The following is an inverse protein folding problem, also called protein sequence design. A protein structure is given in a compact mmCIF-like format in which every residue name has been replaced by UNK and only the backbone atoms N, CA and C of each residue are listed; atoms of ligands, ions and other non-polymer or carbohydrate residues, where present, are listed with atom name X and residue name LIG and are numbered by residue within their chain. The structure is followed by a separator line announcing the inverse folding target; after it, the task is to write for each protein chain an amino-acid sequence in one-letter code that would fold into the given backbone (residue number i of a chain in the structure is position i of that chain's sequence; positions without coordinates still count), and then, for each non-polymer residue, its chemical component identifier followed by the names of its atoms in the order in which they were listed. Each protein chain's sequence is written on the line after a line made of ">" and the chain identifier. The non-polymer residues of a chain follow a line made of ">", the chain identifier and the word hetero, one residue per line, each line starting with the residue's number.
data_IF_960982508906
#
_entry.id   IF_960982508906
#
_cell.length_a   1.000
_cell.length_b   1.000
_cell.length_c   1.000
_cell.angle_alpha   90.00
_cell.angle_beta   90.00
_cell.angle_gamma   90.00
#
_symmetry.space_group_name_H-M   'P 1'
#
loop_
_entity.id
_entity.type
_entity.pdbx_description
1 polymer ?
#
# COMPACT_ATOMS: atom_id res chain seq x y z
N UNK A 1 0.51 21.58 16.46
CA UNK A 1 1.12 19.76 16.84
C UNK A 1 -0.18 19.04 17.72
N UNK A 2 -0.76 18.18 17.64
CA UNK A 2 -1.69 17.68 18.68
C UNK A 2 -0.93 17.26 19.55
N UNK A 3 -1.81 17.39 21.14
CA UNK A 3 -1.04 17.09 22.67
C UNK A 3 -0.77 15.88 22.61
N UNK A 4 0.84 15.66 23.20
CA UNK A 4 1.27 14.27 23.47
C UNK A 4 0.31 13.47 24.89
N UNK A 5 0.73 12.34 24.78
CA UNK A 5 -0.08 11.86 25.83
C UNK A 5 0.47 12.18 27.24
N UNK A 6 0.22 12.40 28.13
CA UNK A 6 0.78 12.78 29.51
C UNK A 6 1.39 11.58 30.06
N UNK A 7 2.49 12.00 30.25
CA UNK A 7 4.04 10.78 30.97
C UNK A 7 2.96 9.97 32.13
N UNK A 8 2.02 10.13 33.32
CA UNK A 8 1.15 9.73 34.19
C UNK A 8 0.49 8.43 33.58
N UNK A 9 0.04 9.25 32.78
CA UNK A 9 -0.65 7.77 31.77
C UNK A 9 -0.22 6.96 31.52
N UNK A 10 1.02 6.93 30.47
CA UNK A 10 1.99 5.77 30.13
C UNK A 10 2.45 5.26 31.12
N UNK A 11 2.79 5.60 32.18
CA UNK A 11 3.26 4.97 33.25
C UNK A 11 2.35 3.97 34.43
N UNK A 12 1.05 4.99 34.48
CA UNK A 12 -0.18 3.82 34.83
C UNK A 12 -0.60 2.55 33.59
N UNK A 13 -0.73 2.96 32.65
CA UNK A 13 -0.32 2.22 31.35
C UNK A 13 0.22 0.50 31.63
N UNK A 14 1.49 0.96 31.66
CA UNK A 14 2.83 0.28 31.60
C UNK A 14 2.62 -1.20 32.76
N UNK A 15 2.23 0.07 33.75
CA UNK A 15 2.00 -0.98 35.18
C UNK A 15 1.16 -1.67 34.68
N UNK A 16 -0.18 -1.65 34.55
CA UNK A 16 -1.38 -2.04 34.72
C UNK A 16 -1.08 -3.39 33.75
N UNK A 17 -0.38 -3.22 32.38
CA UNK A 17 -0.11 -4.12 31.23
C UNK A 17 0.91 -5.05 31.66
N UNK A 18 1.65 -4.90 32.73
CA UNK A 18 2.56 -5.76 33.33
C UNK A 18 2.29 -6.98 34.54
N UNK A 19 1.04 -6.25 34.97
CA UNK A 19 0.20 -6.85 35.73
C UNK A 19 -0.85 -7.69 35.21
N UNK A 20 -1.37 -7.49 34.62
CA UNK A 20 -2.32 -8.50 33.40
C UNK A 20 -1.66 -9.17 32.79
N UNK A 21 -0.65 -9.14 31.88
CA UNK A 21 0.48 -10.17 31.30
C UNK A 21 2.09 -9.55 31.49
N UNK A 22 2.45 -10.67 32.32
CA UNK A 22 3.90 -10.55 32.63
C UNK A 22 4.42 -11.05 31.19
N UNK A 23 3.97 -11.79 30.17
CA UNK A 23 4.53 -12.46 28.90
C UNK A 23 4.32 -11.21 27.52
N UNK A 24 3.74 -10.21 28.01
CA UNK A 24 3.34 -9.35 27.18
C UNK A 24 4.43 -8.40 26.84
N UNK A 25 5.60 -8.40 25.60
CA UNK A 25 6.58 -7.64 25.59
C UNK A 25 6.12 -6.03 25.25
N UNK A 26 6.49 -5.16 25.83
CA UNK A 26 6.50 -3.87 26.52
C UNK A 26 8.33 -3.34 26.27
N UNK A 27 8.10 -2.08 25.40
CA UNK A 27 9.41 -1.45 25.06
C UNK A 27 8.93 0.22 25.55
N UNK A 28 9.79 0.52 26.42
CA UNK A 28 9.45 2.01 26.80
C UNK A 28 10.80 2.70 26.62
N UNK A 29 10.81 3.89 27.35
CA UNK A 29 11.91 5.10 27.46
C UNK A 29 13.41 4.22 27.30
N UNK A 30 13.40 3.09 28.22
CA UNK A 30 14.92 2.44 28.39
C UNK A 30 15.06 1.59 27.07
N UNK A 31 14.31 1.61 25.34
CA UNK A 31 15.10 1.09 24.51
C UNK A 31 14.47 2.53 23.15
N UNK A 32 14.95 3.63 23.50
CA UNK A 32 14.56 4.67 22.62
C UNK A 32 14.36 4.65 21.28
N UNK A 33 15.75 3.79 20.47
CA UNK A 33 16.28 3.59 18.86
C UNK A 33 14.89 2.34 18.64
N UNK A 34 14.15 1.79 19.50
CA UNK A 34 13.14 0.56 18.89
C UNK A 34 12.06 1.06 18.76
N UNK A 35 11.58 2.29 20.12
CA UNK A 35 10.57 3.20 20.05
C UNK A 35 10.59 3.97 18.41
N UNK A 36 11.41 4.65 18.36
CA UNK A 36 11.68 5.47 17.19
C UNK A 36 11.28 4.47 15.52
N UNK A 37 11.95 3.32 15.53
CA UNK A 37 11.84 2.55 14.27
C UNK A 37 10.58 2.24 14.65
N UNK A 38 9.66 2.01 15.35
CA UNK A 38 8.30 1.35 15.53
C UNK A 38 7.68 2.26 14.79
N UNK A 39 7.82 3.75 15.23
CA UNK A 39 7.07 4.75 15.36
C UNK A 39 7.47 5.17 13.95
N UNK A 40 7.98 4.69 13.01
CA UNK A 40 7.77 5.44 12.10
C UNK A 40 7.18 4.01 10.59
N UNK A 41 7.33 4.77 9.58
CA UNK A 41 6.96 3.99 8.04
C UNK A 41 7.67 4.97 7.38
N UNK A 42 8.01 4.77 5.97
CA UNK A 42 8.36 5.25 4.95
C UNK A 42 7.93 6.67 4.22
N UNK A 43 7.54 7.64 5.31
CA UNK A 43 6.71 8.72 5.07
C UNK A 43 7.95 9.64 4.15
N UNK A 44 9.20 9.27 4.37
CA UNK A 44 10.48 10.40 4.06
C UNK A 44 10.45 10.18 2.05
N UNK A 45 9.55 9.24 1.89
CA UNK A 45 9.15 9.69 0.36
C UNK A 45 8.87 10.71 -0.29
N UNK A 46 7.89 12.04 0.93
CA UNK A 46 7.50 13.22 0.76
C UNK A 46 8.02 13.59 1.57
N UNK A 47 8.18 15.07 1.07
CA UNK A 47 9.15 16.31 1.64
C UNK A 47 8.02 16.88 2.17
N UNK A 48 6.61 17.02 2.35
CA UNK A 48 5.87 17.76 3.18
C UNK A 48 5.47 16.82 4.14
N UNK A 49 5.51 15.30 4.41
CA UNK A 49 5.27 14.77 5.13
C UNK A 49 6.48 14.71 6.32
N UNK A 50 7.85 15.09 5.73
CA UNK A 50 9.30 14.66 6.82
C UNK A 50 9.21 15.76 7.70
N UNK A 51 8.75 17.31 7.92
CA UNK A 51 8.67 18.27 8.77
C UNK A 51 7.66 17.90 9.51
N UNK A 52 6.48 17.47 9.02
CA UNK A 52 4.95 17.27 9.62
C UNK A 52 5.14 15.96 10.69
N UNK A 53 5.66 15.16 10.21
CA UNK A 53 5.76 13.67 11.36
C UNK A 53 7.18 13.68 12.02
N UNK A 54 8.16 14.49 11.23
CA UNK A 54 9.64 15.13 12.88
C UNK A 54 9.12 14.89 14.33
N UNK A 55 9.64 13.73 14.58
CA UNK A 55 9.25 13.91 16.25
C UNK A 55 8.06 13.00 16.73
N UNK A 56 7.39 12.79 15.96
CA UNK A 56 6.34 11.74 16.45
C UNK A 56 6.83 10.59 16.44
N UNK A 57 6.47 9.86 17.96
CA UNK A 57 7.06 9.12 18.72
C UNK A 57 6.47 8.35 19.67
N UNK A 58 6.02 7.00 19.85
CA UNK A 58 5.25 6.61 21.03
C UNK A 58 6.17 6.74 22.26
N UNK A 59 5.44 6.41 23.31
CA UNK A 59 6.17 5.87 24.59
C UNK A 59 5.81 5.13 24.96
N UNK A 60 5.17 3.93 24.49
CA UNK A 60 5.10 2.28 24.49
C UNK A 60 4.91 1.71 23.55
N UNK A 61 5.75 0.79 23.32
CA UNK A 61 5.21 -0.21 22.53
C UNK A 61 4.78 -1.56 23.32
N UNK A 62 4.02 -2.18 22.75
CA UNK A 62 3.25 -3.14 22.80
C UNK A 62 3.63 -4.78 21.50
N UNK A 63 4.12 -5.37 22.04
CA UNK A 63 3.55 -6.84 20.67
C UNK A 63 2.82 -7.96 21.39
N UNK A 64 1.91 -7.62 20.81
CA UNK A 64 1.00 -8.82 20.43
C UNK A 64 0.90 -10.04 19.62
N UNK A 65 0.91 -11.74 20.59
CA UNK A 65 1.35 -12.42 19.79
C UNK A 65 0.05 -13.58 20.31
N UNK A 66 -1.25 -13.09 20.60
CA UNK A 66 -2.42 -13.59 20.43
C UNK A 66 -3.90 -12.36 20.77
N UNK A 67 -4.58 -12.69 20.34
CA UNK A 67 -5.78 -11.86 20.12
C UNK A 67 -6.30 -11.49 21.65
N UNK A 68 -5.86 -12.47 22.77
CA UNK A 68 -6.29 -12.10 23.92
C UNK A 68 -5.33 -10.55 24.63
N UNK A 69 -4.25 -10.98 23.82
CA UNK A 69 -3.15 -9.88 24.42
C UNK A 69 -4.19 -8.44 23.81
N UNK A 70 -4.00 -8.58 22.23
CA UNK A 70 -5.19 -7.25 22.13
C UNK A 70 -5.80 -7.09 22.59
N UNK A 71 -6.95 -7.67 22.86
CA UNK A 71 -7.98 -7.41 23.70
C UNK A 71 -7.36 -6.89 24.80
N UNK A 72 -6.66 -7.73 25.96
CA UNK A 72 -5.87 -6.67 27.18
C UNK A 72 -5.26 -5.00 26.73
N UNK A 73 -4.65 -5.04 25.59
CA UNK A 73 -4.12 -4.02 25.30
C UNK A 73 -4.96 -2.89 24.98
N UNK A 74 -5.91 -3.04 24.47
CA UNK A 74 -6.77 -2.05 23.91
C UNK A 74 -8.13 -1.76 24.92
N UNK A 75 -8.18 -2.39 25.94
CA UNK A 75 -8.84 -1.97 27.62
C UNK A 75 -8.37 -1.17 28.43
N UNK A 76 -7.10 -1.71 28.45
CA UNK A 76 -6.10 -0.58 29.39
C UNK A 76 -5.79 0.18 28.36
N UNK A 77 -6.12 0.80 27.61
CA UNK A 77 -5.13 1.70 26.49
C UNK A 77 -6.86 2.80 26.52
N UNK A 78 -8.11 2.35 26.66
CA UNK A 78 -9.46 3.10 26.44
C UNK A 78 -9.35 3.16 28.01
N UNK A 79 -9.03 2.26 29.25
CA UNK A 79 -9.44 2.69 30.71
C UNK A 79 -8.45 3.77 31.04
N UNK A 80 -7.38 3.83 30.38
CA UNK A 80 -6.48 4.78 30.73
C UNK A 80 -6.63 6.43 30.08
N UNK A 81 -7.29 6.27 29.01
CA UNK A 81 -7.44 7.54 27.51
C UNK A 81 -5.71 7.36 27.38
N UNK A 82 -5.66 6.35 27.05
CA UNK A 82 -4.04 6.47 25.68
C UNK A 82 -4.19 6.12 25.00
N UNK A 83 -3.90 7.25 23.63
CA UNK A 83 -3.86 6.88 22.30
C UNK A 83 -2.87 5.72 21.95
N UNK A 84 -3.74 4.81 21.13
CA UNK A 84 -3.37 3.77 20.46
C UNK A 84 -3.29 3.88 18.82
N UNK A 85 -2.08 3.14 18.04
CA UNK A 85 -1.74 3.41 17.30
C UNK A 85 -1.00 1.80 16.45
N UNK A 86 -1.90 0.97 16.50
CA UNK A 86 -1.58 0.06 15.45
C UNK A 86 -0.66 -0.10 14.19
N UNK A 87 0.24 -0.97 14.19
CA UNK A 87 1.40 -1.03 13.55
C UNK A 87 1.55 -2.87 12.83
N UNK A 88 1.16 -2.69 11.70
CA UNK A 88 1.99 -4.29 11.08
C UNK A 88 3.19 -4.43 10.60
N UNK A 89 4.07 -4.52 9.33
CA UNK A 89 5.27 -4.25 9.04
C UNK A 89 5.96 -2.46 8.81
N UNK A 90 4.82 -1.68 8.88
CA UNK A 90 5.21 -0.21 8.69
C UNK A 90 6.15 0.10 7.18
N UNK A 91 5.55 -0.41 6.08
CA UNK A 91 5.68 -0.43 4.73
C UNK A 91 4.99 0.57 4.33
N UNK A 92 3.98 1.25 4.77
CA UNK A 92 3.36 2.34 4.70
C UNK A 92 4.50 3.49 4.23
N UNK A 93 3.91 5.02 3.17
CA UNK A 93 4.62 5.83 3.40
C UNK A 93 3.82 6.91 3.35
N UNK A 94 3.10 7.15 4.08
CA UNK A 94 1.65 7.70 4.17
C UNK A 94 1.57 8.05 5.74
N UNK A 95 2.68 8.13 6.66
CA UNK A 95 2.69 8.19 7.73
C UNK A 95 1.31 7.84 8.51
N UNK A 96 0.87 6.31 7.75
CA UNK A 96 -0.21 5.77 8.61
C UNK A 96 -0.53 5.57 9.82
N UNK A 97 0.96 4.63 10.02
CA UNK A 97 1.17 3.95 11.13
C UNK A 97 2.50 4.73 12.43
N UNK A 98 2.39 6.21 11.88
CA UNK A 98 2.97 7.10 12.90
C UNK A 98 2.27 8.05 13.69
N UNK A 99 2.51 7.36 15.01
CA UNK A 99 1.82 7.93 16.42
C UNK A 99 1.86 9.64 16.23
N UNK A 100 0.79 10.09 16.16
CA UNK A 100 0.35 11.98 16.03
C UNK A 100 0.67 12.38 16.78
N UNK A 101 -0.01 11.65 18.45
CA UNK A 101 0.01 11.74 19.85
C UNK A 101 0.59 11.12 20.30
N UNK A 102 1.76 10.54 20.34
CA UNK A 102 2.13 9.72 21.21
C UNK A 102 1.78 8.66 21.51
N UNK A 103 1.61 8.06 22.75
CA UNK A 103 0.94 6.67 22.90
C UNK A 103 1.39 5.95 23.22
N UNK A 104 0.60 4.72 22.98
CA UNK A 104 1.04 3.36 22.28
C UNK A 104 1.15 3.05 21.16
N UNK A 105 2.32 2.53 20.78
CA UNK A 105 2.09 1.30 19.71
C UNK A 105 1.89 -0.05 19.40
N UNK A 106 0.88 -0.33 19.30
CA UNK A 106 0.51 -1.63 19.21
C UNK A 106 1.23 -2.52 17.72
N UNK A 107 1.51 -3.35 18.30
CA UNK A 107 3.14 -4.30 17.08
C UNK A 107 2.07 -5.39 16.84
N UNK A 108 1.73 -5.81 15.76
CA UNK A 108 1.16 -6.89 15.80
C UNK A 108 1.27 -7.87 14.64
N UNK A 109 3.31 -7.51 14.40
CA UNK A 109 3.95 -8.58 14.01
C UNK A 109 3.96 -10.12 14.84
N UNK A 110 3.60 -9.96 15.96
CA UNK A 110 3.13 -11.31 16.44
C UNK A 110 1.89 -12.20 16.15
N UNK A 111 1.27 -11.79 15.59
CA UNK A 111 0.34 -12.47 14.68
C UNK A 111 0.22 -12.68 13.67
N UNK A 112 0.93 -13.91 13.21
CA UNK A 112 1.79 -14.13 11.88
C UNK A 112 0.98 -15.50 11.00
N UNK A 113 -0.09 -16.53 11.66
CA UNK A 113 -0.07 -17.71 11.38
C UNK A 113 -1.17 -17.54 10.18
N UNK A 114 -1.25 -18.63 9.22
CA UNK A 114 -2.06 -18.96 8.59
C UNK A 114 -2.93 -19.85 9.10
N UNK A 115 -4.22 -19.34 9.06
CA UNK A 115 -5.26 -20.34 9.96
C UNK A 115 -5.63 -21.18 9.79
N UNK A 116 -5.89 -21.01 8.23
CA UNK A 116 -6.89 -21.89 7.46
C UNK A 116 -6.62 -21.36 6.34
N UNK A 117 -6.56 -22.63 5.28
CA UNK A 117 -7.04 -22.92 3.81
C UNK A 117 -8.41 -23.71 3.10
N UNK A 118 -9.20 -22.97 3.18
CA UNK A 118 -10.27 -23.92 2.30
C UNK A 118 -9.91 -24.68 1.52
N UNK A 119 -9.56 -25.46 0.54
CA UNK A 119 -8.82 -25.94 -0.57
C UNK A 119 -10.24 -25.42 -1.89
N UNK A 120 -10.98 -26.07 -1.18
CA UNK A 120 -12.60 -26.28 -1.93
C UNK A 120 -12.68 -24.67 -2.56
N UNK A 121 -13.05 -23.81 -1.57
CA UNK A 121 -13.53 -22.77 -1.89
C UNK A 121 -12.18 -21.64 -1.95
N UNK A 122 -10.98 -22.09 -2.06
CA UNK A 122 -9.69 -21.14 -1.91
C UNK A 122 -9.94 -19.75 -0.99
N UNK A 123 -10.11 -20.17 -0.18
CA UNK A 123 -10.51 -18.96 0.88
C UNK A 123 -9.88 -19.08 2.33
N UNK A 124 -8.85 -18.42 2.42
CA UNK A 124 -7.50 -17.97 3.15
C UNK A 124 -7.93 -17.07 4.75
N UNK A 125 -7.95 -17.75 5.43
CA UNK A 125 -8.12 -17.48 6.83
C UNK A 125 -6.28 -16.85 7.98
N UNK A 126 -6.22 -15.62 7.86
CA UNK A 126 -4.75 -15.45 7.83
C UNK A 126 -4.58 -14.05 9.29
N UNK A 127 -3.84 -14.27 10.01
CA UNK A 127 -3.40 -13.30 11.13
C UNK A 127 -2.99 -12.09 10.38
N UNK A 128 -3.20 -11.06 10.81
CA UNK A 128 -3.07 -9.70 10.55
C UNK A 128 -1.86 -9.39 10.19
N UNK A 129 -0.75 -9.56 11.03
CA UNK A 129 0.79 -9.96 11.41
C UNK A 129 1.48 -10.52 10.19
N UNK A 130 0.89 -11.19 9.22
CA UNK A 130 1.88 -12.22 8.05
C UNK A 130 1.88 -11.39 7.55
N UNK A 131 3.64 -11.66 7.11
CA UNK A 131 4.18 -11.33 5.90
C UNK A 131 3.24 -12.33 5.03
N UNK A 132 3.26 -11.23 3.44
CA UNK A 132 2.77 -11.63 2.49
C UNK A 132 3.56 -12.83 1.80
N UNK A 133 5.07 -12.06 1.57
CA UNK A 133 5.45 -13.42 1.34
C UNK A 133 5.77 -14.34 1.88
N UNK A 134 5.47 -14.65 3.28
CA UNK A 134 5.44 -15.75 3.88
C UNK A 134 4.09 -17.12 3.15
N UNK A 135 3.08 -16.05 3.32
CA UNK A 135 1.83 -16.56 2.81
C UNK A 135 1.92 -17.13 2.02
N UNK A 136 2.46 -16.39 0.35
CA UNK A 136 2.66 -16.39 -0.99
C UNK A 136 3.62 -18.06 -0.75
N UNK A 137 5.25 -18.19 0.44
CA UNK A 137 5.41 -18.97 0.28
C UNK A 137 5.07 -20.58 0.69
N UNK A 138 3.58 -20.34 2.01
CA UNK A 138 2.78 -21.41 1.70
C UNK A 138 1.59 -21.55 0.87
N UNK A 139 0.97 -20.93 0.45
CA UNK A 139 0.06 -20.76 -1.04
C UNK A 139 0.60 -21.88 -1.77
N UNK A 140 1.94 -21.30 -2.84
CA UNK A 140 2.42 -21.79 -3.82
C UNK A 140 2.61 -23.62 -4.05
N UNK A 141 2.85 -24.19 -2.89
CA UNK A 141 2.96 -25.74 -2.99
C UNK A 141 1.11 -26.30 -3.16
N UNK A 142 0.30 -25.81 -2.67
CA UNK A 142 -1.31 -25.99 -2.75
C UNK A 142 -1.78 -25.23 -4.52
N UNK A 143 -1.04 -24.95 -4.93
CA UNK A 143 -0.93 -24.51 -6.16
C UNK A 143 -1.98 -23.34 -6.00
N UNK A 144 -2.20 -22.04 -4.94
CA UNK A 144 -2.55 -20.94 -4.81
C UNK A 144 -1.79 -19.76 -4.46
N UNK A 145 -2.60 -18.76 -5.17
CA UNK A 145 -1.57 -17.27 -4.63
C UNK A 145 -2.50 -16.53 -4.27
N UNK A 146 -2.08 -15.21 -3.54
CA UNK A 146 -2.91 -14.08 -3.25
C UNK A 146 -3.19 -13.22 -4.75
N UNK A 147 -4.18 -13.03 -4.53
CA UNK A 147 -4.65 -12.10 -5.84
C UNK A 147 -4.13 -10.48 -5.80
N UNK A 148 -3.61 -10.28 -4.77
CA UNK A 148 -3.42 -8.35 -5.13
C UNK A 148 -2.22 -8.44 -4.03
N UNK A 149 -0.91 -8.17 -4.05
CA UNK A 149 0.47 -7.83 -3.82
C UNK A 149 0.45 -6.52 -3.58
N UNK A 150 1.19 -5.76 -2.74
CA UNK A 150 2.36 -4.30 -2.92
C UNK A 150 3.19 -5.00 -3.61
N UNK A 151 4.57 -3.91 -3.93
CA UNK A 151 5.69 -4.27 -4.21
C UNK A 151 6.78 -4.72 -3.20
N UNK A 152 5.95 -3.94 -2.30
CA UNK A 152 6.65 -4.79 -0.93
C UNK A 152 6.31 -5.82 -0.39
N UNK A 153 5.42 -6.65 -1.23
CA UNK A 153 5.49 -7.82 -0.80
C UNK A 153 6.06 -9.00 0.47
N UNK A 154 7.39 -8.81 -0.13
CA UNK A 154 8.33 -9.92 0.76
C UNK A 154 8.32 -9.18 2.22
N UNK A 155 7.88 -7.70 2.55
CA UNK A 155 8.20 -7.39 3.66
C UNK A 155 6.36 -6.61 4.94
N UNK A 156 5.79 -6.64 3.48
CA UNK A 156 4.31 -5.96 3.88
C UNK A 156 3.87 -6.84 4.61
N UNK A 157 2.71 -6.75 5.93
CA UNK A 157 2.05 -7.72 6.77
C UNK A 157 0.49 -7.61 5.63
N UNK A 158 -0.08 -8.40 5.91
CA UNK A 158 -1.36 -8.83 4.61
C UNK A 158 -2.45 -7.11 5.69
N UNK A 159 -2.58 -7.62 7.17
CA UNK A 159 -3.38 -6.56 7.84
C UNK A 159 -2.96 -4.82 7.61
N UNK A 160 -1.86 -4.71 7.41
CA UNK A 160 -1.20 -3.17 6.76
C UNK A 160 -1.40 -3.18 5.54
N UNK A 161 -1.71 -4.30 4.44
CA UNK A 161 -1.86 -4.27 3.39
C UNK A 161 -3.46 -3.79 3.15
N UNK A 162 -4.51 -4.19 4.13
CA UNK A 162 -5.58 -3.90 3.70
C UNK A 162 -6.07 -2.76 4.64
N UNK A 163 -5.74 -2.23 5.57
CA UNK A 163 -5.41 -1.54 6.41
C UNK A 163 -4.80 -0.19 5.83
N UNK A 164 -4.10 0.14 4.92
CA UNK A 164 -2.91 0.94 4.15
C UNK A 164 -3.37 1.45 2.76
N UNK A 165 -3.73 0.41 2.27
CA UNK A 165 -2.94 -0.17 0.87
C UNK A 165 -4.38 0.31 -0.04
N UNK A 166 -4.07 0.42 -1.49
CA UNK A 166 -5.60 0.61 -2.25
C UNK A 166 -5.45 -0.30 -3.88
N UNK A 167 -4.40 -0.63 -3.90
CA UNK A 167 -3.87 -1.62 -4.94
C UNK A 167 -2.71 -2.32 -4.75
N UNK A 168 -2.71 -3.21 -6.10
CA UNK A 168 -0.83 -3.44 -6.26
C UNK A 168 -0.89 -4.11 -7.60
N UNK A 169 0.48 -5.06 -7.90
CA UNK A 169 0.06 -6.06 -8.64
C UNK A 169 -0.81 -6.98 -8.37
N UNK A 170 -1.67 -7.42 -9.42
CA UNK A 170 -2.86 -8.06 -9.77
C UNK A 170 -4.03 -6.99 -9.81
N UNK A 171 -3.95 -5.98 -9.79
CA UNK A 171 -5.31 -4.92 -9.80
C UNK A 171 -5.59 -5.06 -11.28
N UNK A 172 -4.64 -5.02 -12.19
CA UNK A 172 -5.56 -5.17 -13.56
C UNK A 172 -6.29 -6.36 -13.35
N UNK A 173 -6.53 -8.03 -12.64
CA UNK A 173 -7.32 -8.45 -12.62
C UNK A 173 -8.63 -8.91 -12.42
N UNK A 174 -8.17 -8.02 -10.99
CA UNK A 174 -9.13 -8.23 -9.65
C UNK A 174 -9.44 -6.69 -9.19
N UNK A 175 -8.77 -5.71 -9.36
CA UNK A 175 -9.42 -4.62 -9.54
C UNK A 175 -8.65 -3.94 -8.28
N UNK A 176 -9.16 -3.12 -7.30
CA UNK A 176 -8.41 -2.68 -5.96
C UNK A 176 -8.75 -3.22 -4.73
N UNK A 177 -8.53 -3.24 -3.68
CA UNK A 177 -8.82 -3.64 -2.62
C UNK A 177 -10.16 -3.78 -2.07
N UNK A 178 -10.82 -2.46 -1.85
CA UNK A 178 -12.10 -1.91 -1.61
C UNK A 178 -13.25 -2.62 -2.36
N UNK A 179 -13.01 -3.44 -4.51
CA UNK A 179 -13.92 -3.77 -4.72
C UNK A 179 -14.32 -4.91 -4.33
N UNK A 180 -15.74 -5.00 -4.69
CA UNK A 180 -16.21 -6.49 -4.08
C UNK A 180 -15.63 -8.19 -4.28
N UNK A 181 -15.52 -8.46 -3.49
CA UNK A 181 -14.91 -10.18 -3.48
C UNK A 181 -13.41 -10.26 -3.46
N UNK A 182 -12.92 -9.31 -2.96
CA UNK A 182 -11.50 -8.82 -2.55
C UNK A 182 -10.55 -9.25 -1.11
N UNK A 183 -12.44 -8.88 -0.46
CA UNK A 183 -11.98 -8.55 1.17
C UNK A 183 -13.42 -9.13 1.91
N UNK A 184 -13.44 -11.18 2.07
CA UNK A 184 -14.40 -11.60 2.66
C UNK A 184 -14.91 -11.18 3.95
N UNK A 185 -13.85 -10.96 5.08
CA UNK A 185 -14.74 -10.60 6.13
C UNK A 185 -12.95 -10.44 6.95
N UNK A 186 -13.24 -9.88 8.28
CA UNK A 186 -12.18 -9.55 9.13
C UNK A 186 -12.89 -9.94 10.25
N UNK A 187 -11.58 -9.99 11.47
CA UNK A 187 -11.53 -10.24 12.94
C UNK A 187 -11.01 -9.28 13.28
N UNK A 188 -11.72 -8.38 14.07
CA UNK A 188 -11.92 -7.05 15.13
C UNK A 188 -11.73 -6.76 16.55
N UNK A 189 -10.98 -6.35 17.24
CA UNK A 189 -11.16 -5.70 18.44
C UNK A 189 -10.94 -4.16 18.34
N UNK A 190 -12.40 -3.96 19.13
CA UNK A 190 -12.79 -2.91 19.32
C UNK A 190 -11.64 -1.88 20.64
N UNK A 191 -11.88 -0.74 20.47
CA UNK A 191 -11.25 0.01 21.41
C UNK A 191 -12.29 0.68 22.97
N UNK A 192 -12.58 0.35 23.70
CA UNK A 192 -13.61 -0.17 24.39
C UNK A 192 -12.53 -0.31 25.56
N UNK A 193 -13.36 0.39 27.07
CA UNK A 193 -12.83 -0.45 28.34
C UNK A 193 -13.23 -1.85 28.72
N UNK A 194 -13.80 -2.29 27.48
CA UNK A 194 -14.46 -3.83 27.45
C UNK A 194 -14.30 -4.25 26.04
N UNK A 195 -13.12 -4.24 25.96
CA UNK A 195 -12.88 -4.91 24.26
C UNK A 195 -14.07 -5.61 23.75
N UNK A 196 -14.47 -5.90 22.50
CA UNK A 196 -15.43 -6.82 21.98
C UNK A 196 -14.83 -7.24 20.35
N UNK A 197 -14.02 -8.90 20.39
CA UNK A 197 -13.83 -9.45 19.55
C UNK A 197 -14.93 -9.48 18.50
N UNK A 198 -15.37 -8.94 17.20
CA UNK A 198 -15.89 -8.98 16.59
C UNK A 198 -15.55 -9.89 15.18
N UNK A 199 -16.37 -10.48 14.37
CA UNK A 199 -16.65 -11.18 12.90
C UNK A 199 -17.54 -10.50 11.93
N UNK A 200 -16.67 -9.87 11.44
CA UNK A 200 -17.09 -9.10 10.24
C UNK A 200 -16.88 -9.80 9.20
N UNK A 201 -18.35 -9.89 8.33
CA UNK A 201 -18.79 -10.16 6.78
C UNK A 201 -17.94 -9.21 6.03
N UNK A 202 -18.06 -9.30 4.74
CA UNK A 202 -17.33 -8.73 3.59
C UNK A 202 -17.90 -6.90 3.37
N UNK A 203 -19.14 -6.88 3.86
CA UNK A 203 -19.56 -5.73 3.85
C UNK A 203 -19.60 -4.96 5.12
N UNK A 204 -19.64 -5.49 6.15
CA UNK A 204 -19.15 -5.11 7.63
C UNK A 204 -17.83 -4.93 7.58
N UNK A 205 -16.74 -5.30 6.75
CA UNK A 205 -15.13 -5.16 6.72
C UNK A 205 -14.85 -3.94 5.92
N UNK A 206 -16.13 -3.65 4.89
CA UNK A 206 -15.44 -2.37 3.76
C UNK A 206 -15.32 -0.86 4.64
N UNK A 207 -15.75 -0.90 5.49
CA UNK A 207 -15.32 0.70 6.28
C UNK A 207 -13.75 0.48 6.76
N UNK A 208 -13.30 -1.15 7.56
CA UNK A 208 -11.84 -1.06 7.46
C UNK A 208 -10.96 -0.67 6.86
N UNK A 209 -11.31 -1.38 5.53
CA UNK A 209 -10.14 -1.11 4.16
C UNK A 209 -9.40 0.47 3.56
N UNK A 210 -8.72 0.52 3.75
CA UNK A 210 -7.98 1.84 3.13
C UNK A 210 -8.27 3.17 4.93
N UNK A 211 -8.28 2.62 5.45
CA UNK A 211 -8.61 3.52 6.88
C UNK A 211 -7.45 3.75 8.46
N UNK A 212 -6.38 2.97 7.71
CA UNK A 212 -4.98 3.44 8.39
C UNK A 212 -4.76 2.84 9.46
N UNK A 213 -6.20 2.24 10.20
CA UNK A 213 -6.37 1.32 11.34
C UNK A 213 -7.09 2.38 12.17
N UNK A 214 -7.73 3.43 11.78
CA UNK A 214 -8.03 4.58 12.84
C UNK A 214 -9.73 3.80 13.56
N UNK A 215 -10.29 3.06 12.72
CA UNK A 215 -11.57 2.72 12.86
C UNK A 215 -11.57 0.93 13.70
N UNK A 216 -10.70 0.17 14.08
CA UNK A 216 -10.93 -1.08 14.53
C UNK A 216 -9.37 -1.63 14.53
N UNK A 217 -9.13 -2.36 15.25
CA UNK A 217 -7.86 -3.30 15.34
C UNK A 217 -7.80 -4.32 14.57
N UNK A 218 -7.95 -4.32 13.46
CA UNK A 218 -7.80 -6.07 12.38
C UNK A 218 -6.51 -7.30 12.73
N UNK A 219 -6.82 -8.25 13.43
CA UNK A 219 -6.30 -9.15 13.84
C UNK A 219 -6.60 -10.56 13.08
N UNK A 220 -7.29 -10.77 12.51
CA UNK A 220 -6.87 -11.35 11.26
C UNK A 220 -8.21 -11.49 9.96
N UNK A 221 -7.71 -11.76 9.44
CA UNK A 221 -8.48 -11.70 7.39
C UNK A 221 -8.85 -12.72 6.72
N UNK A 222 -10.24 -12.97 5.91
CA UNK A 222 -10.90 -14.03 5.66
C UNK A 222 -10.78 -13.38 4.13
N UNK A 223 -9.54 -13.90 2.93
CA UNK A 223 -9.64 -13.30 1.93
C UNK A 223 -9.74 -14.37 0.95
N UNK A 224 -10.20 -14.13 -0.51
CA UNK A 224 -10.23 -15.35 -1.54
C UNK A 224 -8.73 -14.95 -2.15
N UNK A 225 -7.97 -16.28 -2.59
CA UNK A 225 -7.00 -16.99 -3.23
C UNK A 225 -7.02 -16.98 -4.81
N UNK A 226 -6.14 -17.28 -5.24
CA UNK A 226 -6.78 -17.27 -7.38
C UNK A 226 -5.98 -18.52 -7.06
N UNK A 227 -6.35 -19.61 -8.31
CA UNK A 227 -5.10 -20.22 -8.70
C UNK A 227 -3.37 -19.67 -8.92
N UNK A 228 -2.41 -20.53 -8.63
CA UNK A 228 -0.87 -20.26 -8.92
C UNK A 228 -1.05 -20.07 -10.58
N UNK A 229 -0.59 -18.48 -10.89
CA UNK A 229 -0.21 -18.76 -12.18
C UNK A 229 1.70 -18.97 -12.31
N UNK A 230 2.34 -19.56 -13.00
CA UNK A 230 3.84 -19.38 -13.40
C UNK A 230 3.89 -18.38 -13.92
N UNK A 231 3.99 -16.97 -13.68
CA UNK A 231 4.03 -16.06 -14.79
C UNK A 231 5.36 -15.79 -15.43
N UNK A 232 5.09 -15.31 -16.72
CA UNK A 232 6.37 -15.04 -17.39
C UNK A 232 6.80 -13.34 -17.11
N UNK A 233 7.76 -13.34 -16.86
CA UNK A 233 8.31 -12.00 -16.93
C UNK A 233 8.80 -11.66 -18.05
N UNK A 234 8.42 -10.12 -18.81
CA UNK A 234 9.14 -9.31 -20.07
C UNK A 234 9.41 -8.17 -20.06
N UNK A 235 10.46 -7.85 -20.55
CA UNK A 235 10.72 -6.81 -21.05
C UNK A 235 10.96 -6.32 -22.45
N UNK A 236 9.78 -5.34 -22.53
CA UNK A 236 9.71 -5.05 -24.62
C UNK A 236 10.13 -3.39 -24.53
N UNK A 237 10.99 -2.95 -25.37
CA UNK A 237 11.65 -1.91 -25.23
C UNK A 237 11.17 -1.19 -26.81
N UNK A 238 10.79 0.18 -26.57
CA UNK A 238 10.08 1.10 -27.34
C UNK A 238 11.07 2.43 -28.06
N UNK A 239 11.00 3.25 -28.82
CA UNK A 239 12.20 3.92 -29.40
C UNK A 239 11.32 4.82 -28.81
N UNK A 240 9.89 4.91 -28.83
CA UNK A 240 8.87 6.59 -28.54
C UNK A 240 8.23 6.33 -27.49
N UNK A 241 8.07 6.89 -26.76
CA UNK A 241 6.72 6.92 -25.78
C UNK A 241 5.31 6.50 -26.11
N UNK A 242 5.28 7.51 -27.26
CA UNK A 242 3.98 7.56 -27.55
C UNK A 242 3.08 5.63 -28.33
N UNK A 243 4.22 5.46 -28.75
CA UNK A 243 4.43 3.94 -29.03
C UNK A 243 4.11 2.80 -27.55
N UNK A 244 4.93 2.90 -26.91
CA UNK A 244 4.59 2.40 -25.44
C UNK A 244 3.20 2.59 -25.19
N UNK A 245 3.10 3.88 -24.81
CA UNK A 245 1.95 4.00 -24.37
C UNK A 245 0.44 3.42 -25.21
N UNK A 246 0.55 3.17 -26.31
CA UNK A 246 -0.69 2.83 -27.57
C UNK A 246 -0.14 1.42 -27.44
N UNK A 247 0.39 0.67 -27.09
CA UNK A 247 1.11 -0.83 -27.01
C UNK A 247 -0.10 -1.25 -25.70
N UNK A 248 0.67 -0.40 -24.59
CA UNK A 248 -0.07 -0.92 -23.33
C UNK A 248 -1.52 -0.48 -23.27
N UNK A 249 -1.88 0.42 -23.86
CA UNK A 249 -3.74 0.62 -23.95
C UNK A 249 -4.48 -0.38 -24.55
N UNK A 250 -3.52 -0.54 -26.34
CA UNK A 250 -4.09 -2.01 -26.47
C UNK A 250 -3.97 -3.35 -26.51
N UNK A 251 -3.17 -3.56 -25.66
CA UNK A 251 -2.59 -4.96 -24.74
C UNK A 251 -4.30 -5.51 -23.93
N UNK A 252 -4.61 -4.23 -22.89
CA UNK A 252 -5.18 -4.07 -22.21
C UNK A 252 -6.78 -4.63 -22.87
N UNK A 253 -6.81 -4.50 -24.12
CA UNK A 253 -8.14 -4.57 -24.82
C UNK A 253 -8.06 -6.30 -25.36
N UNK A 254 -6.97 -7.22 -24.99
CA UNK A 254 -7.38 -8.23 -25.84
C UNK A 254 -7.22 -8.94 -24.54
N UNK A 255 -7.11 -10.39 -25.51
CA UNK A 255 -7.87 -11.66 -24.47
C UNK A 255 -6.26 -12.34 -23.49
N UNK A 256 -5.07 -11.52 -24.02
CA UNK A 256 -3.98 -12.61 -23.10
C UNK A 256 -4.23 -12.48 -21.61
N UNK A 257 -3.50 -12.83 -20.93
CA UNK A 257 -3.71 -13.32 -19.54
C UNK A 257 -3.14 -12.91 -18.63
N UNK A 258 -2.39 -11.26 -18.35
CA UNK A 258 -1.65 -10.50 -17.68
C UNK A 258 -2.16 -10.45 -16.43
N UNK A 259 -1.14 -10.56 -15.09
CA UNK A 259 -1.42 -9.95 -14.03
C UNK A 259 -0.98 -8.60 -13.86
N UNK A 260 0.33 -7.63 -14.34
CA UNK A 260 0.60 -6.45 -14.36
C UNK A 260 1.34 -6.61 -15.69
N UNK A 261 1.18 -5.01 -15.68
CA UNK A 261 1.64 -4.08 -16.53
C UNK A 261 2.12 -2.74 -16.33
N UNK A 262 3.12 -2.92 -16.60
CA UNK A 262 4.00 -0.87 -15.93
C UNK A 262 4.76 -0.62 -17.30
N UNK A 263 4.63 0.40 -17.56
CA UNK A 263 5.05 1.42 -18.20
C UNK A 263 5.81 2.69 -18.21
N UNK A 264 7.61 2.52 -18.39
CA UNK A 264 7.99 3.60 -17.88
C UNK A 264 9.04 4.23 -18.48
N UNK A 265 9.05 5.27 -18.51
CA UNK A 265 9.56 6.35 -19.20
C UNK A 265 11.55 5.80 -19.75
N UNK A 266 11.87 6.89 -20.46
CA UNK A 266 13.24 6.59 -20.68
C UNK A 266 14.42 6.71 -19.42
N UNK A 267 13.80 8.23 -19.05
CA UNK A 267 14.97 8.46 -17.56
C UNK A 267 15.10 7.43 -16.89
N UNK A 268 13.42 7.11 -16.59
CA UNK A 268 13.29 6.10 -15.68
C UNK A 268 14.39 4.88 -15.94
N UNK A 269 13.90 4.31 -16.99
CA UNK A 269 14.87 3.16 -17.44
C UNK A 269 15.81 3.02 -17.28
N UNK A 270 16.92 4.15 -17.53
CA UNK A 270 18.07 3.92 -17.56
C UNK A 270 19.07 4.08 -16.34
N UNK A 271 18.13 4.03 -14.96
CA UNK A 271 18.43 3.91 -14.06
C UNK A 271 17.88 2.74 -13.00
N UNK A 272 17.07 1.97 -13.52
CA UNK A 272 16.51 0.84 -13.05
C UNK A 272 17.72 -0.34 -12.70
N UNK A 273 17.13 -1.03 -11.90
CA UNK A 273 18.47 -2.35 -11.47
C UNK A 273 18.05 -3.47 -12.40
N UNK A 274 17.85 -3.66 -13.64
CA UNK A 274 17.12 -4.44 -14.36
C UNK A 274 17.69 -5.88 -13.74
N UNK A 275 17.02 -6.87 -14.03
CA UNK A 275 17.24 -8.69 -13.67
C UNK A 275 18.30 -9.12 -14.56
N UNK A 276 19.53 -9.74 -13.56
CA UNK A 276 20.38 -10.08 -14.79
C UNK A 276 20.11 -10.91 -16.24
N UNK A 277 21.03 -10.66 -16.99
CA UNK A 277 20.75 -11.04 -18.61
C UNK A 277 19.76 -9.92 -18.83
N UNK A 278 19.17 -9.09 -18.75
CA UNK A 278 18.25 -8.33 -19.25
C UNK A 278 19.17 -7.15 -19.88
N UNK A 279 19.15 -6.81 -21.32
CA UNK A 279 20.40 -6.04 -21.45
C UNK A 279 19.69 -4.56 -21.18
N UNK A 280 21.44 -3.73 -20.87
CA UNK A 280 20.98 -2.15 -20.71
C UNK A 280 20.20 -1.56 -21.72
N UNK A 281 19.87 -0.55 -21.44
CA UNK A 281 18.30 0.14 -21.72
C UNK A 281 19.64 0.91 -23.37
N UNK A 282 18.81 1.10 -24.19
CA UNK A 282 19.33 2.09 -25.49
C UNK A 282 18.80 3.09 -25.05
N UNK A 283 19.82 4.28 -25.13
CA UNK A 283 19.61 5.78 -25.20
C UNK A 283 18.48 6.18 -25.56
N UNK A 284 17.18 6.62 -25.01
CA UNK A 284 15.96 7.29 -25.15
C UNK A 284 14.99 5.95 -25.08
N UNK A 285 15.47 5.08 -24.32
CA UNK A 285 14.34 4.00 -24.72
C UNK A 285 13.51 3.84 -23.62
N UNK A 286 11.68 3.53 -23.92
CA UNK A 286 10.48 3.34 -22.86
C UNK A 286 10.99 1.85 -22.82
N UNK A 287 10.03 1.24 -21.85
CA UNK A 287 10.28 0.09 -21.64
C UNK A 287 8.57 -0.21 -20.82
N UNK A 288 8.20 -1.62 -21.66
CA UNK A 288 7.32 -1.75 -21.06
C UNK A 288 7.59 -3.21 -19.96
N UNK A 289 6.96 -3.55 -19.09
CA UNK A 289 6.86 -4.75 -18.15
C UNK A 289 5.88 -5.19 -18.31
N UNK A 290 5.65 -6.84 -17.76
CA UNK A 290 4.50 -7.77 -18.14
C UNK A 290 4.70 -8.89 -17.10
N UNK A 291 3.76 -8.83 -16.48
CA UNK A 291 3.24 -10.51 -16.40
C UNK A 291 2.44 -11.14 -16.78
N UNK A 292 2.98 -11.74 -17.81
CA UNK A 292 1.76 -12.85 -18.67
C UNK A 292 2.21 -14.09 -18.33
N UNK A 293 0.74 -14.60 -18.51
CA UNK A 293 1.02 -16.06 -18.44
C UNK A 293 1.45 -17.15 -19.77
N UNK A 294 2.13 -18.10 -19.17
CA UNK A 294 2.70 -19.29 -20.31
C UNK A 294 2.25 -18.99 -22.08
N UNK A 295 1.06 -19.56 -21.73
CA UNK A 295 -0.05 -19.29 -23.35
C UNK A 295 0.17 -18.05 -24.03
N UNK A 296 0.45 -17.13 -23.30
CA UNK A 296 0.18 -15.99 -23.89
C UNK A 296 2.05 -15.96 -24.95
N UNK A 297 2.68 -16.31 -24.57
CA UNK A 297 4.09 -16.27 -25.24
C UNK A 297 4.18 -16.76 -27.00
N UNK A 298 2.75 -17.75 -27.32
CA UNK A 298 3.10 -17.58 -28.05
C UNK A 298 2.66 -16.84 -29.42
N UNK A 299 2.19 -15.93 -28.85
CA UNK A 299 1.45 -14.56 -29.96
C UNK A 299 1.81 -13.81 -29.40
N UNK A 300 1.99 -12.82 -28.06
CA UNK A 300 2.71 -11.88 -27.59
C UNK A 300 3.55 -11.37 -27.98
N UNK A 301 4.77 -11.85 -28.55
CA UNK A 301 5.84 -11.58 -28.85
C UNK A 301 6.07 -10.80 -30.22
N UNK A 302 4.79 -11.36 -30.85
CA UNK A 302 4.89 -10.50 -32.30
C UNK A 302 3.79 -9.70 -32.28
N UNK A 303 2.76 -9.80 -31.59
CA UNK A 303 1.85 -8.95 -31.21
C UNK A 303 2.37 -7.48 -31.11
N UNK A 304 3.65 -7.36 -29.60
CA UNK A 304 4.49 -6.44 -29.88
C UNK A 304 5.02 -5.81 -30.72
N UNK A 305 5.96 -6.57 -31.62
CA UNK A 305 6.57 -6.46 -32.62
C UNK A 305 6.09 -6.12 -33.54
N UNK A 306 4.91 -6.01 -33.98
CA UNK A 306 4.14 -5.26 -35.21
C UNK A 306 3.85 -3.71 -34.05
N UNK A 307 3.75 -3.68 -33.29
CA UNK A 307 3.69 -2.41 -32.70
C UNK A 307 4.80 -1.27 -32.35
N UNK A 308 5.96 -1.71 -32.85
CA UNK A 308 7.44 -1.62 -33.05
C UNK A 308 8.03 -1.63 -31.01
N UNK A 309 7.15 -2.70 -30.57
CA UNK A 309 7.83 -3.37 -29.67
C UNK A 309 9.28 -4.57 -29.76
N UNK A 310 10.65 -4.36 -29.40
CA UNK A 310 11.14 -5.51 -29.01
C UNK A 310 11.58 -5.95 -28.09
N UNK A 311 11.60 -7.20 -27.57
CA UNK A 311 11.76 -8.01 -26.48
C UNK A 311 12.98 -8.15 -26.58
N UNK A 312 13.10 -7.26 -25.17
CA UNK A 312 14.75 -7.22 -24.62
C UNK A 312 14.96 -8.49 -24.01
N UNK A 313 13.99 -8.96 -23.14
CA UNK A 313 14.20 -10.40 -21.85
C UNK A 313 13.46 -10.52 -22.01
N UNK A 314 13.25 -11.86 -21.18
CA UNK A 314 11.92 -12.84 -20.85
C UNK A 314 12.46 -13.88 -19.69
N UNK A 315 11.94 -13.87 -18.92
CA UNK A 315 12.03 -15.15 -17.98
C UNK A 315 11.05 -15.60 -16.63
N UNK A 316 10.71 -16.73 -16.47
CA UNK A 316 10.29 -17.22 -15.68
C UNK A 316 9.91 -16.82 -14.09
N UNK A 317 8.97 -16.13 -13.63
CA UNK A 317 9.09 -15.69 -12.04
C UNK A 317 9.07 -16.63 -11.69
N UNK A 318 10.33 -16.02 -10.39
CA UNK A 318 11.35 -16.53 -9.46
C UNK A 318 12.32 -17.99 -9.79
N UNK A 319 12.81 -17.77 -11.04
CA UNK A 319 13.64 -17.90 -12.13
C UNK A 319 14.82 -17.40 -12.37
N UNK A 320 14.13 -16.07 -12.58
CA UNK A 320 15.08 -14.46 -12.72
C UNK A 320 17.01 -14.63 -11.70
N UNK A 321 17.45 -14.23 -11.48
CA UNK A 321 18.54 -14.02 -11.26
C UNK A 321 18.42 -12.41 -10.64
N UNK A 322 18.61 -12.04 -9.54
CA UNK A 322 18.70 -10.46 -9.21
C UNK A 322 16.99 -9.56 -8.49
N UNK A 323 16.71 -8.75 -9.49
CA UNK A 323 15.66 -8.45 -8.83
C UNK A 323 14.49 -9.10 -9.73
N UNK A 324 13.44 -9.17 -9.51
CA UNK A 324 12.10 -9.80 -10.22
C UNK A 324 11.74 -8.12 -11.09
N UNK A 325 10.74 -8.36 -11.98
CA UNK A 325 10.41 -7.58 -12.66
C UNK A 325 9.33 -6.97 -11.67
N UNK A 326 8.58 -7.41 -10.60
CA UNK A 326 8.06 -6.70 -9.60
C UNK A 326 8.15 -5.92 -8.89
N UNK A 327 9.41 -6.16 -8.65
CA UNK A 327 9.86 -4.88 -7.83
C UNK A 327 10.98 -3.57 -8.60
N UNK A 328 10.55 -3.96 -9.80
CA UNK A 328 11.03 -2.67 -10.54
C UNK A 328 9.35 -1.39 -10.73
N UNK A 329 8.57 -2.12 -10.63
CA UNK A 329 7.07 -1.55 -10.25
C UNK A 329 6.12 -0.88 -8.92
N UNK A 330 4.96 -0.16 -9.26
CA UNK A 330 4.05 0.67 -8.13
C UNK A 330 5.72 1.36 -7.43
N UNK A 331 5.41 1.29 -6.03
CA UNK A 331 6.36 2.59 -5.40
C UNK A 331 7.67 2.44 -5.44
N UNK A 332 8.14 1.24 -5.90
CA UNK A 332 9.61 0.69 -5.91
C UNK A 332 10.14 1.34 -6.82
N UNK A 333 9.51 1.58 -8.27
CA UNK A 333 10.14 2.31 -9.41
C UNK A 333 10.46 3.68 -8.45
N UNK A 334 9.80 4.79 -7.45
CA UNK A 334 10.00 6.16 -7.03
C UNK A 334 11.39 5.81 -5.88
N UNK A 335 11.40 4.51 -5.19
CA UNK A 335 12.21 4.42 -4.59
C UNK A 335 13.30 4.13 -4.83
N UNK A 336 13.78 3.38 -6.16
CA UNK A 336 14.99 3.05 -7.01
C UNK A 336 15.90 4.19 -7.41
N UNK A 337 14.87 5.17 -8.12
CA UNK A 337 15.06 6.81 -8.57
C UNK A 337 14.98 7.22 -7.32
N UNK A 338 14.76 7.52 -6.04
CA UNK A 338 15.33 8.33 -5.21
C UNK A 338 16.29 8.27 -4.48
N UNK A 339 17.22 6.71 -4.85
CA UNK A 339 18.19 6.72 -4.49
C UNK A 339 19.64 6.95 -4.74
N UNK A 340 18.83 7.66 -6.23
CA UNK A 340 19.70 8.54 -6.54
C UNK A 340 19.95 9.87 -6.88
N UNK A 341 18.27 10.35 -6.82
CA UNK A 341 17.81 11.39 -6.75
C UNK A 341 17.12 12.27 -5.69
N UNK A 342 17.72 12.49 -4.63
CA UNK A 342 17.07 12.79 -3.11
C UNK A 342 15.70 14.00 -3.36
N UNK A 343 15.88 14.94 -4.00
CA UNK A 343 15.51 15.87 -4.82
C UNK A 343 14.18 15.66 -5.76
N UNK A 344 13.74 14.45 -5.33
CA UNK A 344 11.93 13.92 -6.41
C UNK A 344 11.52 13.41 -5.23
N UNK A 345 10.34 13.40 -5.73
CA UNK A 345 9.29 12.73 -4.83
C UNK A 345 8.26 12.19 -5.90
N UNK A 346 6.64 12.21 -5.88
CA UNK A 346 5.99 11.60 -6.49
C UNK A 346 4.62 11.68 -6.19
N UNK A 347 3.57 11.59 -7.20
CA UNK A 347 2.21 11.78 -6.89
C UNK A 347 1.61 10.42 -7.15
N UNK A 348 0.42 9.99 -6.95
CA UNK A 348 -0.48 8.78 -7.34
C UNK A 348 -2.25 9.42 -8.13
N UNK A 349 -2.23 8.88 -9.59
CA UNK A 349 -3.56 9.39 -9.93
C UNK A 349 -3.71 8.29 -10.96
N UNK A 350 -5.46 8.06 -10.48
CA UNK A 350 -5.80 7.79 -12.06
C UNK A 350 -5.80 8.34 -12.87
N UNK A 351 -5.59 8.37 -14.23
CA UNK A 351 -5.20 9.00 -15.41
C UNK A 351 -7.19 8.83 -16.25
N UNK A 352 -7.62 10.36 -16.79
CA UNK A 352 -8.66 10.47 -17.66
C UNK A 352 -8.81 9.54 -18.77
N UNK A 353 -9.72 9.15 -19.42
CA UNK A 353 -9.42 8.41 -20.90
C UNK A 353 -10.70 9.48 -22.08
N UNK A 354 -9.52 9.40 -23.04
CA UNK A 354 -8.08 8.96 -23.38
C UNK A 354 -7.22 9.63 -22.86
N UNK A 355 -6.26 8.83 -22.00
CA UNK A 355 -5.07 9.03 -20.90
C UNK A 355 -4.00 10.08 -21.91
N UNK A 356 -3.84 9.91 -23.25
CA UNK A 356 -2.85 10.64 -24.17
C UNK A 356 -2.88 12.14 -23.69
N UNK A 357 -4.17 12.97 -23.71
CA UNK A 357 -4.33 14.16 -23.95
C UNK A 357 -3.88 14.78 -22.41
N UNK A 358 -3.89 14.03 -21.42
CA UNK A 358 -4.11 14.48 -20.06
C UNK A 358 -1.88 14.30 -19.60
N UNK A 359 -1.65 13.24 -20.47
CA UNK A 359 -0.27 13.01 -20.46
C UNK A 359 0.73 14.03 -21.24
N UNK A 360 0.46 14.57 -22.57
CA UNK A 360 0.65 15.60 -23.26
C UNK A 360 0.65 16.48 -22.68
N UNK A 361 -0.66 17.49 -22.40
CA UNK A 361 -0.50 18.42 -21.44
C UNK A 361 0.39 18.79 -20.12
N UNK A 362 0.60 17.99 -19.42
CA UNK A 362 1.44 17.58 -17.87
C UNK A 362 2.91 17.90 -18.59
N UNK A 363 3.30 16.63 -19.96
CA UNK A 363 4.39 17.50 -20.16
C UNK A 363 4.76 18.64 -20.80
N UNK A 364 3.87 19.32 -21.74
CA UNK A 364 4.59 20.44 -22.07
C UNK A 364 4.74 21.63 -21.15
N UNK A 365 3.73 21.22 -19.96
CA UNK A 365 4.05 22.15 -19.01
C UNK A 365 4.83 22.19 -17.85
N UNK A 366 4.95 20.97 -17.37
CA UNK A 366 6.29 20.23 -16.69
C UNK A 366 7.73 19.89 -17.23
N UNK A 367 7.44 19.62 -18.03
CA UNK A 367 8.74 18.93 -19.39
C UNK A 367 9.41 17.76 -18.25
N UNK A 368 10.72 17.83 -18.33
CA UNK A 368 11.52 16.93 -17.43
C UNK A 368 11.74 16.87 -15.99
N UNK A 369 10.73 18.20 -15.34
CA UNK A 369 10.56 17.82 -14.01
C UNK A 369 9.24 16.82 -13.55
N UNK A 370 8.80 16.05 -14.73
CA UNK A 370 7.81 15.00 -14.11
C UNK A 370 7.84 13.98 -15.19
N UNK A 371 8.13 12.38 -14.88
CA UNK A 371 8.45 11.78 -15.22
C UNK A 371 7.41 10.44 -14.93
N UNK A 372 7.35 9.93 -16.48
CA UNK A 372 5.82 8.89 -16.44
C UNK A 372 6.31 8.07 -16.19
N UNK A 373 5.55 6.84 -14.75
CA UNK A 373 5.43 5.96 -14.67
C UNK A 373 3.93 5.19 -14.89
N UNK A 374 3.37 4.63 -15.36
CA UNK A 374 2.15 4.03 -15.15
C UNK A 374 2.40 2.75 -15.58
N UNK A 375 0.86 2.47 -14.32
CA UNK A 375 0.35 1.53 -14.35
C UNK A 375 -1.24 0.73 -14.65
N UNK A 376 -0.89 -0.31 -15.54
CA UNK A 376 -2.59 -1.30 -15.65
C UNK A 376 -3.52 -1.44 -14.43
N UNK A 377 -4.30 -1.00 -14.42
CA UNK A 377 -5.51 -1.80 -13.39
C UNK A 377 -6.69 -1.75 -13.70
N UNK A 378 -7.89 -2.50 -13.14
CA UNK A 378 -8.94 -2.36 -13.19
C UNK A 378 -10.41 -1.58 -12.61
N UNK A 379 -10.99 -0.68 -13.30
CA UNK A 379 -11.50 0.01 -12.16
C UNK A 379 -13.62 -0.23 -13.25
N UNK A 380 -13.67 -0.77 -12.60
CA UNK A 380 -15.60 -1.29 -12.21
C UNK A 380 -15.64 -1.91 -13.85
N UNK A 381 -14.61 -2.86 -13.59
CA UNK A 381 -14.72 -3.92 -15.09
C UNK A 381 -13.65 -3.13 -16.20
N UNK A 382 -13.45 -2.36 -16.31
CA UNK A 382 -12.68 -1.32 -17.47
C UNK A 382 -11.10 -1.25 -17.18
N UNK A 383 -10.38 -1.61 -17.87
CA UNK A 383 -8.42 -1.26 -18.29
C UNK A 383 -8.73 0.41 -17.71
N UNK A 384 -7.62 0.85 -16.67
CA UNK A 384 -7.31 1.73 -16.82
C UNK A 384 -6.04 2.02 -16.56
N UNK A 385 -4.83 2.99 -16.78
CA UNK A 385 -3.83 3.08 -16.75
C UNK A 385 -4.10 4.48 -14.97
N UNK A 386 -2.84 3.58 -14.05
CA UNK A 386 -3.27 4.53 -13.08
C UNK A 386 -1.63 5.32 -13.27
N UNK A 387 -1.13 6.33 -12.89
CA UNK A 387 -0.16 7.23 -13.20
C UNK A 387 0.57 6.70 -11.71
N UNK A 388 1.88 6.97 -11.40
CA UNK A 388 2.63 6.91 -10.64
C UNK A 388 3.76 7.91 -10.77
N UNK A 389 3.50 9.00 -11.13
CA UNK A 389 4.76 10.13 -11.58
C UNK A 389 5.47 10.43 -10.42
N UNK A 390 7.19 10.61 -11.15
CA UNK A 390 8.26 11.27 -10.16
C UNK A 390 8.20 12.26 -11.11
N UNK A 391 8.25 13.50 -9.48
CA UNK A 391 8.09 14.77 -10.35
C UNK A 391 9.55 15.60 -9.22
N UNK A 392 10.11 16.46 -9.78
CA UNK A 392 11.20 17.16 -9.02
C UNK A 392 10.42 18.24 -7.82
N UNK A 393 11.07 17.87 -6.81
CA UNK A 393 10.88 18.69 -5.68
C UNK A 393 11.06 20.56 -5.50
N UNK A 394 10.51 21.11 -5.84
CA UNK A 394 10.64 22.62 -6.18
C UNK A 394 9.64 23.40 -4.72
N UNK A 395 9.20 22.63 -3.44
CA UNK A 395 8.56 23.43 -2.69
C UNK A 395 6.70 22.70 -2.87
N UNK A 396 6.42 23.49 -1.84
CA UNK A 396 4.89 23.38 -1.72
C UNK A 396 4.49 23.65 -2.94
N UNK A 397 4.38 25.21 -3.19
CA UNK A 397 3.18 25.87 -3.77
C UNK A 397 3.62 25.20 -5.83
N UNK A 398 4.77 24.86 -5.60
CA UNK A 398 4.84 23.88 -6.85
C UNK A 398 4.19 22.36 -6.87
N UNK A 399 4.13 21.85 -5.84
CA UNK A 399 3.42 20.53 -5.63
C UNK A 399 2.12 20.74 -6.12
N UNK A 400 1.65 22.01 -5.19
CA UNK A 400 0.22 22.72 -4.85
C UNK A 400 -0.50 23.05 -6.42
N UNK A 401 0.49 23.67 -7.46
CA UNK A 401 -0.06 23.89 -8.92
C UNK A 401 0.26 22.47 -9.41
N UNK A 402 1.03 21.57 -9.58
CA UNK A 402 0.61 19.99 -10.37
C UNK A 402 -0.26 19.40 -9.86
N UNK A 403 -0.93 19.56 -8.51
CA UNK A 403 -2.06 18.61 -7.93
C UNK A 403 -3.31 19.71 -8.99
N UNK A 404 -3.60 20.79 -9.03
CA UNK A 404 -4.48 21.45 -10.00
C UNK A 404 -4.32 21.20 -10.98
N UNK A 405 -3.10 21.35 -11.58
CA UNK A 405 -2.75 21.17 -13.44
C UNK A 405 -3.87 19.61 -13.57
N UNK A 406 -3.43 18.62 -12.82
CA UNK A 406 -3.67 17.20 -12.87
C UNK A 406 -5.09 16.92 -12.62
N UNK A 407 -5.94 17.77 -11.51
CA UNK A 407 -7.13 18.06 -11.96
C UNK A 407 -7.61 18.54 -12.86
N UNK A 408 -7.14 19.80 -13.23
CA UNK A 408 -7.69 20.20 -14.60
C UNK A 408 -7.94 19.29 -15.86
N UNK A 409 -6.82 18.51 -15.61
CA UNK A 409 -6.63 17.45 -17.12
C UNK A 409 -8.20 16.65 -16.43
N UNK A 410 -8.87 16.35 -15.79
CA UNK A 410 -9.49 15.20 -15.30
C UNK A 410 -8.85 13.76 -14.35
N UNK A 411 -7.89 13.76 -13.76
CA UNK A 411 -7.24 12.91 -13.07
C UNK A 411 -7.57 12.56 -11.93
N UNK A 412 -7.94 11.50 -11.58
CA UNK A 412 -8.44 11.54 -9.40
C UNK A 412 -7.12 11.16 -9.29
N UNK A 413 -7.02 12.12 -8.16
CA UNK A 413 -5.88 12.02 -7.13
C UNK A 413 -6.20 11.14 -6.48
N UNK A 414 -5.25 10.42 -6.14
CA UNK A 414 -4.17 10.09 -4.61
C UNK A 414 -3.09 10.55 -4.02
N UNK A 415 -3.18 11.86 -2.73
CA UNK A 415 -1.96 12.33 -2.69
C UNK A 415 -1.58 11.73 -1.26
N UNK A 416 -0.34 11.35 -1.79
CA UNK A 416 0.62 10.90 -0.65
C UNK A 416 1.50 11.78 0.10
N UNK A 417 1.02 13.54 -0.04
CA UNK A 417 1.46 14.54 0.96
C UNK A 417 1.07 14.61 1.68
N UNK A 418 -0.16 13.81 2.43
CA UNK A 418 -0.97 14.40 3.08
C UNK A 418 -0.89 12.71 4.72
N UNK A 419 -1.82 13.51 5.71
CA UNK A 419 -1.71 11.98 7.09
C UNK A 419 -3.15 11.57 6.77
N UNK A 420 -4.15 12.12 6.41
CA UNK A 420 -5.70 12.07 6.59
C UNK A 420 -5.83 11.25 5.50
N UNK A 421 -6.86 10.38 6.11
CA UNK A 421 -7.67 9.02 5.17
C UNK A 421 -8.23 9.43 3.81
N UNK A 422 -8.98 10.52 4.14
CA UNK A 422 -9.51 11.47 2.95
C UNK A 422 -8.48 11.64 2.30
N UNK A 423 -7.99 12.48 2.32
CA UNK A 423 -7.24 13.39 1.55
C UNK A 423 -5.95 12.61 1.40
N UNK A 424 -5.86 11.65 1.40
CA UNK A 424 -4.92 10.31 0.95
C UNK A 424 -5.54 9.73 -0.34
N UNK A 425 -7.11 9.68 -0.32
CA UNK A 425 -7.82 9.31 -0.79
C UNK A 425 -8.38 10.09 -2.04
N UNK A 426 -9.84 10.02 -2.45
CA UNK A 426 -10.62 10.74 -2.84
C UNK A 426 -11.25 12.17 -2.23
N UNK A 427 -10.98 12.43 -1.33
CA UNK A 427 -10.69 14.02 -0.96
C UNK A 427 -11.97 13.85 -0.08
N UNK A 428 -13.08 13.04 -0.09
CA UNK A 428 -13.96 12.74 0.61
C UNK A 428 -14.57 12.03 1.73
N UNK A 429 -15.46 12.53 2.87
CA UNK A 429 -15.64 12.09 4.08
C UNK A 429 -16.65 11.13 3.67
N UNK A 430 -15.70 9.76 3.98
CA UNK A 430 -16.24 8.27 4.20
C UNK A 430 -17.29 8.32 5.25
N UNK A 431 -18.68 8.40 5.72
CA UNK A 431 -19.63 8.16 6.27
C UNK A 431 -19.60 6.56 7.47
N UNK A 432 -19.48 5.91 6.68
CA UNK A 432 -18.97 4.45 6.80
C UNK A 432 -17.62 4.17 7.68
N UNK A 433 -17.02 5.07 7.39
CA UNK A 433 -15.71 4.95 7.80
C UNK A 433 -15.90 5.75 9.70
N UNK A 434 -16.29 6.89 9.58
CA UNK A 434 -16.82 7.88 10.34
C UNK A 434 -18.03 6.90 11.36
N UNK A 435 -18.53 6.16 10.90
CA UNK A 435 -19.65 5.37 11.50
C UNK A 435 -19.00 4.28 12.23
N UNK A 436 -18.18 3.31 11.64
CA UNK A 436 -17.36 2.47 12.27
C UNK A 436 -16.14 2.56 13.04
N UNK A 437 -15.76 4.26 12.87
CA UNK A 437 -15.27 4.69 14.42
C UNK A 437 -15.68 4.66 15.34
N UNK A 438 -16.97 5.75 15.18
CA UNK A 438 -18.06 5.89 16.09
C UNK A 438 -18.76 4.19 17.09
N UNK A 439 -19.07 3.65 16.38
CA UNK A 439 -18.99 2.27 17.13
C UNK A 439 -17.77 1.23 17.52
N UNK A 440 -16.88 1.55 17.01
CA UNK A 440 -15.53 0.65 17.49
C UNK A 440 -14.24 1.28 18.39
N UNK A 441 -14.37 2.88 18.96
CA UNK A 441 -13.78 3.90 19.10
C UNK A 441 -14.59 4.60 19.36
N UNK A 442 -15.14 4.76 20.42
CA UNK A 442 -16.01 6.31 20.66
C UNK A 442 -15.34 6.90 21.37
N UNK A 443 -14.13 6.65 22.33
CA UNK A 443 -13.72 8.32 22.78
C UNK A 443 -12.31 8.40 21.40
N UNK A 444 -12.35 8.17 20.46
CA UNK A 444 -11.37 8.64 19.78
C UNK A 444 -9.99 8.30 19.58
N UNK A 445 -9.97 7.14 20.53
CA UNK A 445 -8.34 6.72 21.21
C UNK A 445 -6.85 6.04 19.89
N UNK A 446 -7.78 5.63 19.02
CA UNK A 446 -7.57 4.24 17.66
C UNK A 446 -6.70 5.95 16.93
N UNK A 447 -5.20 5.73 16.73
CA UNK A 447 -4.78 6.41 15.02
C UNK A 447 -5.09 7.81 15.46
N UNK A 448 -5.50 8.57 16.37
CA UNK A 448 -5.83 9.77 16.39
C UNK A 448 -5.29 11.05 15.69
N UNK A 449 -6.22 11.68 14.72
CA UNK A 449 -5.70 13.17 14.18
C UNK A 449 -5.85 12.57 12.54
N UNK A 450 -6.32 11.44 12.19
CA UNK A 450 -5.76 11.38 10.80
C UNK A 450 -7.07 10.47 10.06
N UNK A 451 -8.52 10.81 10.62
CA UNK A 451 -9.69 10.22 10.09
C UNK A 451 -10.10 11.95 10.33
N UNK A 452 -10.62 12.48 8.97
CA UNK A 452 -11.27 14.04 9.16
C UNK A 452 -12.69 14.25 9.39
N UNK A 453 -13.15 13.28 8.50
CA UNK A 453 -14.65 13.43 9.47
C UNK A 453 -14.73 12.97 10.82
N UNK A 454 -14.14 12.43 11.68
CA UNK A 454 -13.95 12.33 12.85
C UNK A 454 -14.21 13.81 13.54
N UNK A 455 -12.77 13.96 13.08
CA UNK A 455 -12.84 15.39 13.81
C UNK A 455 -13.46 16.43 13.50
N UNK A 456 -14.12 16.62 12.69
CA UNK A 456 -15.52 17.30 12.31
C UNK A 456 -16.71 16.99 12.66
N UNK A 457 -16.80 15.99 13.30
CA UNK A 457 -18.04 15.44 14.06
C UNK A 457 -18.08 16.41 15.16
N UNK A 458 -19.21 16.92 15.16
CA UNK A 458 -20.35 17.33 16.46
C UNK A 458 -20.04 16.55 17.53
N UNK A 459 -19.76 16.76 18.92
CA UNK A 459 -19.65 15.70 19.63
C UNK A 459 -20.81 15.61 20.38
#
# INVERSE_FOLDING_TARGET
>A
MAERCPEAQITALAAELRRLDSALLLLGAESPLELERLSRDYYDYSPVLVPLLQGCCAQLVARATTVEQVLLVAGACARQGVPLTVRGAGTGNYGQCVPLQGGLVLDLSGLNQLRQLDEATGVLEVEAGALMGAIEKQLAPRGRALRLVPSTVRSASIGGFIAGGSGGIGSLRWGFLRDPGNLLGLEVVTLEPEPRLLQLDAAASAPLNHAYGTNGIITALRLPTSEAVHWQQLVVGFEQWGQALAAAQAITSTAFELNAITVLEAPLVSQLPWPAGCPAPEPGEQRLLLLAAPAALEVLPSWLAARGGALRWQAPQGQSRGLPLRELSWNHTTLHWRAQHSDWTYLQMLLPQPEAPCLERLREQWGDDLLWHLEAVRQQGAARLAALPLLRWRGEESLQQLLDDCRRCGAVLFNPHVISVEDGGLGVIDADQVAAKAAYDPAGLLNPGKLRGWLNSPG
#
